data_IF_915978319100
#
_entry.id   IF_915978319100
#
_cell.length_a   1.000
_cell.length_b   1.000
_cell.length_c   1.000
_cell.angle_alpha   90.00
_cell.angle_beta   90.00
_cell.angle_gamma   90.00
#
_symmetry.space_group_name_H-M   'P 1'
#
loop_
_entity.id
_entity.type
_entity.pdbx_description
1 polymer ?
#
# COMPACT_ATOMS: atom_id res chain seq x y z
N UNK A 1 4.16 29.15 1.36
CA UNK A 1 3.86 28.06 2.54
C UNK A 1 2.37 28.19 2.58
N UNK A 2 1.95 27.66 2.06
CA UNK A 2 0.00 26.90 2.13
C UNK A 2 0.09 25.93 3.12
N UNK A 3 -0.04 26.12 4.01
CA UNK A 3 -0.55 25.60 5.11
C UNK A 3 -2.05 24.74 5.56
N UNK A 4 -2.22 24.07 3.84
CA UNK A 4 -4.00 23.10 4.16
C UNK A 4 -3.73 23.27 5.59
N UNK A 5 -4.80 23.59 6.69
CA UNK A 5 -5.83 23.71 7.66
C UNK A 5 -6.51 22.54 7.57
N UNK A 6 -5.85 21.38 7.47
CA UNK A 6 -7.28 20.43 7.50
C UNK A 6 -7.61 19.70 8.69
N UNK A 7 -8.82 19.64 8.56
CA UNK A 7 -9.39 19.52 10.11
C UNK A 7 -10.02 17.98 9.86
N UNK A 8 -10.65 17.02 11.17
CA UNK A 8 -11.27 15.89 11.39
C UNK A 8 -12.40 16.50 11.98
N UNK A 9 -13.97 15.84 12.13
CA UNK A 9 -14.62 15.47 12.97
C UNK A 9 -13.74 14.37 14.33
N UNK A 10 -14.43 14.90 15.70
CA UNK A 10 -13.94 13.98 16.42
C UNK A 10 -15.42 12.85 16.11
N UNK A 11 -14.86 11.50 16.72
CA UNK A 11 -15.32 10.28 16.28
C UNK A 11 -16.62 10.61 17.52
N UNK A 12 -16.38 11.18 18.75
CA UNK A 12 -17.49 11.08 19.70
C UNK A 12 -18.32 11.95 19.74
N UNK A 13 -17.78 13.12 19.30
CA UNK A 13 -18.71 14.01 19.88
C UNK A 13 -18.95 15.34 18.54
N UNK A 14 -18.56 14.77 17.40
CA UNK A 14 -18.36 15.26 15.78
C UNK A 14 -18.36 17.00 15.83
N UNK A 15 -17.60 17.30 16.72
CA UNK A 15 -16.94 19.23 16.86
C UNK A 15 -15.55 18.36 15.77
N UNK A 16 -14.91 19.66 14.85
CA UNK A 16 -14.29 19.91 14.17
C UNK A 16 -12.83 19.72 14.96
N UNK A 17 -11.91 19.50 14.71
CA UNK A 17 -10.52 19.31 15.14
C UNK A 17 -9.47 19.43 14.33
N UNK A 18 -7.98 20.16 14.23
CA UNK A 18 -7.18 19.51 13.52
C UNK A 18 -6.87 18.02 13.23
N UNK A 19 -6.34 17.83 11.98
CA UNK A 19 -6.39 16.32 11.64
C UNK A 19 -5.38 15.70 12.75
N UNK A 20 -3.67 16.52 13.01
CA UNK A 20 -3.02 15.85 13.79
C UNK A 20 -3.87 15.99 15.51
N UNK A 21 -4.85 16.11 15.59
CA UNK A 21 -5.30 16.09 17.03
C UNK A 21 -5.69 15.09 17.43
N UNK A 22 -4.55 14.68 18.68
CA UNK A 22 -4.78 12.86 18.91
C UNK A 22 -5.64 12.91 20.13
N UNK A 23 -6.06 14.15 20.66
CA UNK A 23 -7.09 14.21 21.59
C UNK A 23 -8.16 15.81 21.64
N UNK A 24 -9.17 15.03 21.97
CA UNK A 24 -10.52 16.42 21.86
C UNK A 24 -10.61 17.06 22.85
N UNK A 25 -10.20 18.15 23.04
CA UNK A 25 -10.67 19.01 23.88
C UNK A 25 -12.15 19.50 24.49
N UNK A 26 -12.79 19.27 23.53
CA UNK A 26 -14.41 19.54 24.05
C UNK A 26 -14.93 18.57 24.62
N UNK A 27 -14.88 16.86 24.52
CA UNK A 27 -15.41 15.92 25.50
C UNK A 27 -14.39 15.34 25.97
N UNK A 28 -13.15 16.03 26.05
CA UNK A 28 -12.05 14.92 26.83
C UNK A 28 -11.80 13.71 26.42
N UNK A 29 -11.86 13.00 25.81
CA UNK A 29 -11.44 11.94 25.13
C UNK A 29 -10.06 11.75 24.23
N UNK A 30 -9.53 10.75 24.21
CA UNK A 30 -8.64 10.62 23.43
C UNK A 30 -9.02 10.12 21.73
N UNK A 31 -8.00 10.29 20.66
CA UNK A 31 -8.29 10.16 19.47
C UNK A 31 -7.48 9.65 18.73
N UNK A 32 -6.65 8.60 19.56
CA UNK A 32 -5.44 8.27 19.18
C UNK A 32 -6.05 6.93 18.10
N UNK A 33 -5.70 7.16 16.93
CA UNK A 33 -5.72 5.74 15.59
C UNK A 33 -4.52 5.62 15.95
N UNK A 34 -4.09 4.55 16.13
CA UNK A 34 -2.79 4.04 15.83
C UNK A 34 -2.11 4.21 14.90
N UNK A 35 -1.30 4.98 14.37
CA UNK A 35 -0.81 5.24 12.62
C UNK A 35 -1.05 3.56 12.34
N UNK A 36 -1.76 3.38 11.38
CA UNK A 36 -1.41 2.04 11.12
C UNK A 36 -0.01 1.72 10.05
N UNK A 37 0.53 1.44 10.80
CA UNK A 37 1.80 0.85 10.34
C UNK A 37 1.71 0.60 8.83
N UNK A 38 2.56 1.05 8.36
CA UNK A 38 2.65 1.06 6.95
C UNK A 38 2.19 -0.75 6.39
N UNK A 39 1.85 -1.33 6.03
CA UNK A 39 1.16 -2.85 5.88
C UNK A 39 2.41 -2.75 4.94
N UNK A 40 3.67 -3.61 4.61
CA UNK A 40 4.66 -3.70 3.79
C UNK A 40 3.40 -5.12 2.85
N UNK A 41 2.51 -4.48 2.34
CA UNK A 41 2.06 -5.13 1.30
C UNK A 41 3.18 -6.19 0.73
N UNK A 42 3.25 -7.74 1.01
CA UNK A 42 4.05 -8.35 0.48
C UNK A 42 3.70 -8.38 -1.04
N UNK A 43 4.63 -7.57 -1.65
CA UNK A 43 4.46 -7.22 -3.11
C UNK A 43 4.70 -8.82 -3.51
N UNK A 44 3.41 -9.52 -3.95
CA UNK A 44 3.40 -10.34 -5.61
C UNK A 44 4.31 -11.50 -5.54
N UNK A 45 2.88 -12.70 -4.96
CA UNK A 45 3.27 -14.00 -5.04
C UNK A 45 3.76 -13.39 -6.75
N UNK A 46 5.29 -14.62 -6.76
CA UNK A 46 6.05 -14.96 -7.50
C UNK A 46 5.85 -15.36 -9.18
N UNK A 47 4.69 -14.89 -9.76
CA UNK A 47 4.50 -14.56 -11.47
C UNK A 47 6.01 -14.51 -12.28
N UNK A 48 6.59 -13.28 -11.50
CA UNK A 48 8.00 -12.98 -12.46
C UNK A 48 8.95 -13.81 -12.66
N UNK A 49 8.94 -15.29 -11.57
CA UNK A 49 9.50 -16.06 -11.98
C UNK A 49 9.50 -17.25 -13.03
N UNK A 50 7.88 -16.94 -13.16
CA UNK A 50 7.50 -18.63 -13.64
C UNK A 50 7.20 -17.61 -15.31
N UNK A 51 7.18 -16.85 -15.45
CA UNK A 51 7.67 -16.04 -16.92
C UNK A 51 8.95 -16.30 -17.47
N UNK A 52 9.79 -15.77 -16.41
CA UNK A 52 11.38 -16.32 -16.59
C UNK A 52 11.77 -17.47 -17.64
N UNK A 53 11.03 -18.33 -16.51
CA UNK A 53 10.85 -20.02 -16.75
C UNK A 53 10.73 -20.12 -18.14
N UNK A 54 9.20 -19.75 -18.20
CA UNK A 54 8.31 -19.80 -19.36
C UNK A 54 9.03 -19.50 -20.69
N UNK A 55 9.40 -18.39 -20.81
CA UNK A 55 10.04 -17.52 -21.76
C UNK A 55 11.68 -18.44 -22.20
N UNK A 56 12.23 -18.75 -21.51
CA UNK A 56 13.61 -19.40 -21.51
C UNK A 56 13.55 -20.46 -22.12
N UNK A 57 12.39 -22.09 -21.35
CA UNK A 57 11.86 -23.02 -22.20
C UNK A 57 11.55 -22.58 -23.53
N UNK A 58 10.76 -21.62 -23.64
CA UNK A 58 10.13 -21.38 -25.50
C UNK A 58 11.17 -20.76 -26.04
N UNK A 59 12.12 -20.38 -25.61
CA UNK A 59 13.36 -20.07 -26.66
C UNK A 59 14.64 -21.18 -27.22
N UNK A 60 14.70 -22.08 -25.99
CA UNK A 60 15.43 -23.65 -25.70
C UNK A 60 14.76 -24.23 -26.87
N UNK A 61 12.98 -24.30 -26.99
CA UNK A 61 12.52 -25.48 -27.99
C UNK A 61 12.57 -24.95 -29.47
N UNK A 62 12.57 -23.07 -29.52
CA UNK A 62 12.85 -22.75 -31.12
C UNK A 62 14.32 -22.76 -31.65
N UNK A 63 14.81 -22.77 -30.32
CA UNK A 63 16.47 -23.17 -31.20
C UNK A 63 16.54 -24.80 -31.31
N UNK A 64 16.16 -25.51 -30.56
CA UNK A 64 16.11 -27.20 -31.09
C UNK A 64 15.68 -27.55 -32.62
N UNK A 65 14.14 -26.95 -32.90
CA UNK A 65 13.41 -27.13 -33.78
C UNK A 65 14.33 -27.06 -35.22
N UNK A 66 15.29 -25.50 -35.15
CA UNK A 66 15.97 -25.12 -35.93
C UNK A 66 17.33 -25.82 -36.39
N UNK A 67 18.07 -26.42 -35.21
CA UNK A 67 19.56 -27.40 -35.30
C UNK A 67 18.77 -29.03 -35.89
N UNK A 68 17.49 -28.87 -35.59
CA UNK A 68 17.13 -30.15 -36.07
C UNK A 68 16.34 -29.90 -37.39
N UNK A 69 15.99 -28.70 -38.23
CA UNK A 69 15.37 -28.95 -39.36
C UNK A 69 16.62 -28.66 -40.56
#
# INVERSE_FOLDING_TARGET
MTEDNKTKPCRYCGKTLPEEAIFCYYCRRELVTRPERPTVEPKQGSNWMTYGLIAAAVVIVIVLILLLS
#
